data_IF_074242403179
#
_entry.id   IF_074242403179
#
_cell.length_a   1.000
_cell.length_b   1.000
_cell.length_c   1.000
_cell.angle_alpha   90.00
_cell.angle_beta   90.00
_cell.angle_gamma   90.00
#
_symmetry.space_group_name_H-M   'P 1'
#
loop_
_entity.id
_entity.type
_entity.pdbx_description
1 polymer ?
#
# COMPACT_ATOMS: atom_id res chain seq x y z
N UNK A 1 -16.36 1.34 -28.14
CA UNK A 1 -16.53 -0.15 -28.18
C UNK A 1 -14.56 0.25 -28.59
N UNK A 2 -13.25 0.38 -28.19
CA UNK A 2 -11.77 0.02 -28.40
C UNK A 2 -11.72 -0.16 -26.96
N UNK A 3 -11.10 -1.13 -26.27
CA UNK A 3 -10.50 -1.26 -24.97
C UNK A 3 -9.41 -0.41 -24.77
N UNK A 4 -10.17 0.60 -23.72
CA UNK A 4 -8.67 1.58 -23.08
C UNK A 4 -8.56 0.74 -21.68
N UNK A 5 -8.29 -0.50 -21.79
CA UNK A 5 -8.26 -1.41 -20.55
C UNK A 5 -6.68 -2.99 -20.91
N UNK A 6 -5.99 -1.64 -21.94
CA UNK A 6 -4.69 -2.27 -22.41
C UNK A 6 -3.61 -2.71 -21.56
N UNK A 7 -2.77 -3.69 -21.81
CA UNK A 7 -1.97 -4.25 -20.53
C UNK A 7 -0.93 -3.37 -19.74
N UNK A 8 -0.91 -1.82 -20.57
CA UNK A 8 -0.22 -1.22 -19.86
C UNK A 8 -1.17 -0.85 -18.49
N UNK A 9 -2.14 -0.49 -18.34
CA UNK A 9 -3.31 -0.36 -17.22
C UNK A 9 -2.69 -1.39 -15.99
N UNK A 10 -2.84 -2.70 -16.41
CA UNK A 10 -2.37 -3.70 -15.25
C UNK A 10 -0.97 -3.75 -14.78
N UNK A 11 0.38 -3.39 -16.21
CA UNK A 11 1.34 -3.04 -15.59
C UNK A 11 1.77 -2.01 -14.53
N UNK A 12 0.90 -0.61 -14.87
CA UNK A 12 1.07 0.30 -13.85
C UNK A 12 0.57 -0.23 -12.13
N UNK A 13 -0.80 -0.82 -12.64
CA UNK A 13 -1.09 -1.02 -11.29
C UNK A 13 -0.17 -2.40 -10.68
N UNK A 14 0.48 -2.98 -11.03
CA UNK A 14 1.31 -4.39 -10.55
C UNK A 14 2.57 -3.14 -9.58
N UNK A 15 2.96 -2.60 -10.59
CA UNK A 15 4.06 -1.53 -10.18
C UNK A 15 3.84 -0.56 -8.98
N UNK A 16 2.35 0.18 -8.99
CA UNK A 16 1.93 0.42 -7.83
C UNK A 16 1.39 -0.26 -6.63
N UNK A 17 1.42 -1.02 -6.61
CA UNK A 17 0.97 -2.39 -5.24
C UNK A 17 2.86 -2.94 -5.00
N UNK A 18 3.69 -3.04 -5.37
CA UNK A 18 4.88 -3.18 -5.52
C UNK A 18 5.47 -1.64 -4.69
N UNK A 19 5.06 -0.43 -5.34
CA UNK A 19 5.98 0.19 -4.55
C UNK A 19 5.18 0.72 -3.16
N UNK A 20 3.69 0.65 -3.16
CA UNK A 20 2.95 0.59 -1.64
C UNK A 20 3.30 -0.54 -0.68
N UNK A 21 3.76 -1.22 -1.10
CA UNK A 21 4.05 -2.33 -0.37
C UNK A 21 5.32 -2.41 -0.13
N UNK A 22 6.61 -1.78 -0.74
CA UNK A 22 7.75 -1.26 0.16
C UNK A 22 7.67 -0.10 0.81
N UNK A 23 6.94 0.70 0.22
CA UNK A 23 6.45 2.00 1.43
C UNK A 23 5.94 1.38 2.66
N UNK A 24 5.44 0.19 2.89
CA UNK A 24 4.61 -0.17 3.66
C UNK A 24 5.91 -0.71 4.81
N UNK A 25 6.57 -1.83 4.21
CA UNK A 25 7.93 -2.56 4.60
C UNK A 25 8.93 -1.05 5.44
N UNK A 26 9.10 0.08 4.80
CA UNK A 26 9.85 1.23 5.14
C UNK A 26 9.35 2.07 5.77
N UNK A 27 7.78 1.92 6.51
CA UNK A 27 6.86 2.85 7.20
C UNK A 27 7.33 1.82 8.33
N UNK A 28 7.36 0.52 8.62
CA UNK A 28 7.74 -0.47 9.56
C UNK A 28 8.76 -0.80 10.33
N UNK A 29 9.89 -0.48 9.14
CA UNK A 29 11.29 -0.28 10.02
C UNK A 29 11.35 0.97 10.48
N UNK A 30 10.87 2.28 10.09
CA UNK A 30 10.94 3.12 10.66
C UNK A 30 10.29 3.36 11.71
N UNK A 31 9.26 2.92 12.33
CA UNK A 31 8.60 2.90 13.50
C UNK A 31 9.62 2.03 14.62
N UNK A 32 10.04 0.78 14.07
CA UNK A 32 11.11 -0.51 15.20
C UNK A 32 12.09 0.15 15.25
N UNK A 33 12.80 1.24 14.04
CA UNK A 33 13.67 1.87 14.78
C UNK A 33 13.52 2.91 15.57
N UNK A 34 12.53 3.71 15.58
CA UNK A 34 12.00 4.48 16.50
C UNK A 34 12.03 4.11 17.92
N UNK A 35 10.80 2.88 17.80
CA UNK A 35 10.64 2.35 19.24
C UNK A 35 12.21 1.89 19.97
N UNK A 36 13.14 1.51 19.22
CA UNK A 36 14.18 0.72 19.55
C UNK A 36 15.45 1.95 19.76
N UNK A 37 15.43 3.13 19.24
CA UNK A 37 15.88 4.10 19.99
C UNK A 37 15.67 4.74 21.30
N UNK A 38 14.36 4.28 21.77
CA UNK A 38 13.97 4.72 23.27
C UNK A 38 12.99 5.54 23.22
N UNK A 39 12.55 6.04 22.10
CA UNK A 39 11.31 7.43 21.75
C UNK A 39 9.99 7.17 22.84
N UNK A 40 9.41 8.30 22.87
CA UNK A 40 8.75 8.27 24.36
C UNK A 40 7.19 7.36 23.92
N UNK A 41 6.93 6.70 24.74
CA UNK A 41 5.78 5.99 24.76
C UNK A 41 4.09 6.25 24.07
N UNK A 42 4.46 7.70 24.37
CA UNK A 42 3.35 8.40 23.49
C UNK A 42 3.25 8.26 21.69
N UNK A 43 4.95 8.12 21.53
CA UNK A 43 4.66 7.91 19.87
C UNK A 43 4.85 7.27 19.32
N UNK A 44 4.63 5.96 19.98
CA UNK A 44 4.27 4.37 20.02
C UNK A 44 2.65 4.53 19.22
N UNK A 45 2.15 5.17 19.78
CA UNK A 45 0.79 5.53 18.83
C UNK A 45 0.80 5.93 17.66
N UNK A 46 1.14 7.01 17.79
CA UNK A 46 1.39 7.53 16.33
C UNK A 46 1.82 7.24 15.24
N UNK A 47 3.11 6.17 15.46
CA UNK A 47 3.02 5.34 14.83
C UNK A 47 2.26 4.14 14.22
N UNK A 48 1.60 3.59 15.25
CA UNK A 48 0.83 2.56 15.19
C UNK A 48 -0.42 2.88 14.19
N UNK A 49 -0.62 3.99 14.76
CA UNK A 49 -2.07 5.18 13.20
C UNK A 49 -1.42 4.91 12.02
N UNK A 50 -0.44 5.85 11.99
CA UNK A 50 0.21 5.41 10.53
C UNK A 50 0.32 4.12 9.91
N UNK A 51 1.06 3.33 10.53
CA UNK A 51 0.71 2.14 9.90
C UNK A 51 -0.93 1.45 9.59
N UNK A 52 -1.60 2.05 10.24
CA UNK A 52 -2.97 1.45 9.92
C UNK A 52 -3.34 2.09 8.74
N UNK A 53 -3.33 3.39 9.18
CA UNK A 53 -3.49 3.93 7.97
C UNK A 53 -3.07 3.33 6.35
N UNK A 54 -2.00 3.10 6.19
CA UNK A 54 -1.12 2.80 5.38
C UNK A 54 -1.60 0.87 4.89
N UNK A 55 -1.81 0.40 5.78
CA UNK A 55 -2.57 -0.91 5.84
C UNK A 55 -3.97 -0.80 5.19
N UNK A 56 -4.86 0.21 5.49
CA UNK A 56 -6.10 0.40 5.03
C UNK A 56 -6.01 1.05 3.43
N UNK A 57 -4.96 1.93 2.96
CA UNK A 57 -4.65 2.40 1.89
C UNK A 57 -4.56 1.48 0.73
N UNK A 58 -3.50 0.12 1.50
CA UNK A 58 -2.72 -0.50 0.02
C UNK A 58 -4.02 -1.69 0.10
N UNK A 59 -4.49 -2.26 1.11
CA UNK A 59 -5.78 -3.02 0.94
C UNK A 59 -7.14 -2.75 0.09
N UNK A 60 -6.75 -1.09 -0.08
CA UNK A 60 -7.83 -0.55 -1.44
C UNK A 60 -7.60 -0.26 -2.43
N UNK A 61 -6.55 -0.15 -2.50
CA UNK A 61 -5.05 -0.62 -3.48
C UNK A 61 -5.28 -2.27 -4.28
N UNK A 62 -5.31 -2.85 -3.81
CA UNK A 62 -5.02 -3.89 -3.42
C UNK A 62 -6.92 -4.52 -4.69
N UNK A 63 -7.66 -3.89 -3.67
CA UNK A 63 -9.14 -4.47 -3.96
C UNK A 63 -9.46 -3.58 -5.39
N UNK A 64 -8.74 -2.47 -6.15
CA UNK A 64 -8.83 -1.59 -7.13
C UNK A 64 -8.34 -2.29 -8.27
N UNK A 65 -7.12 -3.03 -7.67
CA UNK A 65 -6.45 -3.72 -8.96
C UNK A 65 -7.03 -4.91 -9.08
N UNK A 66 -7.67 -5.81 -8.00
CA UNK A 66 -8.64 -6.87 -8.50
C UNK A 66 -9.98 -6.42 -8.99
N UNK A 67 -10.47 -5.40 -8.87
CA UNK A 67 -11.79 -5.13 -9.40
C UNK A 67 -11.66 -4.60 -11.20
N UNK A 68 -10.05 -4.10 -11.30
CA UNK A 68 -9.62 -3.57 -12.57
C UNK A 68 -9.02 -5.05 -13.33
N UNK A 69 -9.10 -6.29 -13.07
CA UNK A 69 -8.63 -7.39 -13.28
C UNK A 69 -9.89 -8.23 -13.77
N UNK A 70 -10.85 -7.82 -12.71
CA UNK A 70 -11.84 -8.68 -12.93
C UNK A 70 -12.84 -7.80 -14.24
N UNK A 71 -12.58 -6.60 -14.18
CA UNK A 71 -13.09 -5.68 -15.66
C UNK A 71 -12.86 -6.00 -17.09
N UNK A 72 -11.52 -6.52 -16.62
CA UNK A 72 -10.88 -6.72 -17.91
C UNK A 72 -11.17 -8.00 -18.48
N UNK A 73 -11.82 -8.76 -17.29
CA UNK A 73 -12.77 -10.27 -18.67
C UNK A 73 -14.29 -10.21 -18.83
N UNK A 74 -14.81 -8.79 -19.05
CA UNK A 74 -15.70 -8.58 -20.25
C UNK A 74 -15.43 -7.94 -20.77
#
# INVERSE_FOLDING_TARGET
MLHDGGPLSIGISIVIVLVAAFSLLMDFNFIEKASAAGAPKYMEWYGAFGLMVTIIWLYLEILKLLAKFASSRD
#
